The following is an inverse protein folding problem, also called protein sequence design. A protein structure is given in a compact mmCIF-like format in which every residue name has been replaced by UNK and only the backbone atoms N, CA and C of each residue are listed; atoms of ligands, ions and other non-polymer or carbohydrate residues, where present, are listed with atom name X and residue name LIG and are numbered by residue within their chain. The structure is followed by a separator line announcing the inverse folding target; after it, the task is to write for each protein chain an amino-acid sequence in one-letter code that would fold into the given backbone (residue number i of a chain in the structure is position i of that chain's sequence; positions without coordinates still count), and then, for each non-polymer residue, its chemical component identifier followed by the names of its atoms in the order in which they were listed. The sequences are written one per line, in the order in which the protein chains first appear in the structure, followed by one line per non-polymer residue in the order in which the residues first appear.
data_IF_713925596821
#
_entry.id   IF_713925596821
#
_cell.length_a   1.000
_cell.length_b   1.000
_cell.length_c   1.000
_cell.angle_alpha   90.00
_cell.angle_beta   90.00
_cell.angle_gamma   90.00
#
_symmetry.space_group_name_H-M   'P 1'
#
loop_
_entity.id
_entity.type
_entity.pdbx_description
1 polymer ?
#
# COMPACT_ATOMS: atom_id res chain seq x y z
N UNK A 1 38.13 -13.17 -30.03
CA UNK A 1 37.42 -13.23 -28.38
C UNK A 1 36.10 -12.20 -28.86
N UNK A 2 35.36 -13.74 -28.22
CA UNK A 2 33.44 -13.13 -27.96
C UNK A 2 33.68 -11.71 -27.45
N UNK A 3 32.96 -10.66 -27.72
CA UNK A 3 32.68 -9.63 -27.01
C UNK A 3 31.83 -9.64 -26.75
N UNK A 4 31.52 -9.94 -25.78
CA UNK A 4 30.31 -10.32 -24.81
C UNK A 4 29.76 -8.70 -24.22
N UNK A 5 28.67 -8.16 -25.02
CA UNK A 5 28.26 -7.10 -24.85
C UNK A 5 27.67 -6.63 -23.77
N UNK A 6 27.10 -8.02 -22.62
CA UNK A 6 26.67 -7.84 -21.25
C UNK A 6 28.09 -7.64 -20.80
N UNK A 7 28.93 -8.27 -20.72
CA UNK A 7 30.20 -7.65 -19.88
C UNK A 7 30.88 -6.30 -19.60
N UNK A 8 30.04 -5.92 -20.72
CA UNK A 8 30.27 -3.97 -21.04
C UNK A 8 28.74 -3.02 -19.68
N UNK A 9 27.89 -3.91 -19.53
CA UNK A 9 27.40 -3.40 -18.45
C UNK A 9 27.24 -4.10 -16.90
N UNK A 10 28.58 -3.57 -16.65
CA UNK A 10 29.23 -4.02 -15.38
C UNK A 10 29.03 -3.12 -14.56
N UNK A 11 28.75 -2.96 -13.87
CA UNK A 11 29.12 -1.21 -12.30
C UNK A 11 30.45 -1.48 -12.12
N UNK A 12 31.07 -0.02 -12.50
CA UNK A 12 32.61 -0.29 -11.52
C UNK A 12 32.69 -0.02 -10.11
N UNK A 13 33.45 -0.76 -9.33
CA UNK A 13 33.74 -0.21 -8.57
C UNK A 13 34.38 0.81 -7.69
N UNK A 14 34.91 1.90 -8.86
CA UNK A 14 35.21 2.98 -8.72
C UNK A 14 34.05 4.19 -8.85
N UNK A 15 32.95 3.71 -9.71
CA UNK A 15 31.31 4.30 -9.48
C UNK A 15 31.02 4.00 -8.48
N UNK A 16 30.72 2.79 -7.73
CA UNK A 16 30.36 2.55 -6.24
C UNK A 16 30.84 3.85 -5.18
N UNK A 17 32.02 3.81 -5.44
CA UNK A 17 32.99 4.68 -4.28
C UNK A 17 32.59 5.87 -4.87
N UNK A 18 32.67 6.14 -6.15
CA UNK A 18 32.22 7.49 -6.34
C UNK A 18 30.79 8.19 -5.55
N UNK A 19 29.51 6.88 -5.78
CA UNK A 19 28.56 6.83 -4.82
C UNK A 19 28.86 7.54 -3.25
N UNK A 20 29.54 6.41 -2.69
CA UNK A 20 29.61 6.44 -1.68
C UNK A 20 30.38 7.23 -0.99
N UNK A 21 31.79 8.30 -1.90
CA UNK A 21 32.36 9.47 -1.18
C UNK A 21 31.24 10.76 -1.14
N UNK A 22 30.25 10.73 -2.28
CA UNK A 22 29.48 11.73 -2.20
C UNK A 22 28.11 11.81 -0.55
N UNK A 23 27.80 10.34 -0.24
CA UNK A 23 26.73 10.27 0.84
C UNK A 23 27.59 10.25 2.10
N UNK A 24 28.84 10.09 2.12
CA UNK A 24 29.64 10.23 2.72
C UNK A 24 30.51 11.46 3.37
N UNK A 25 30.15 12.40 2.60
CA UNK A 25 31.27 13.86 2.63
C UNK A 25 30.61 14.42 3.82
N UNK A 26 31.33 15.33 4.54
CA UNK A 26 31.28 15.77 5.40
C UNK A 26 30.18 16.83 5.36
N UNK A 27 30.79 17.48 4.19
CA UNK A 27 30.35 18.96 3.67
C UNK A 27 28.90 18.92 2.53
N UNK A 28 28.92 17.64 2.18
CA UNK A 28 27.53 17.08 1.15
C UNK A 28 26.32 18.11 1.98
N UNK A 29 25.89 19.19 1.51
CA UNK A 29 24.54 19.79 2.23
C UNK A 29 24.01 19.16 1.91
N UNK A 30 23.16 18.18 0.73
CA UNK A 30 22.04 17.64 0.34
C UNK A 30 21.96 16.32 1.47
N UNK A 31 22.54 15.53 1.38
CA UNK A 31 22.83 14.69 2.58
C UNK A 31 22.70 15.20 3.99
N UNK A 32 23.74 16.69 4.35
CA UNK A 32 23.50 16.97 5.91
C UNK A 32 21.84 17.12 6.27
N UNK A 33 21.50 18.09 4.94
CA UNK A 33 20.01 18.62 5.51
C UNK A 33 18.83 17.39 5.51
N UNK A 34 19.50 15.94 4.58
CA UNK A 34 18.76 15.16 5.24
C UNK A 34 19.16 14.57 7.13
N UNK A 35 19.74 14.45 7.25
CA UNK A 35 20.66 13.86 8.53
C UNK A 35 19.95 15.02 9.40
N UNK A 36 20.06 16.17 9.16
CA UNK A 36 19.29 17.28 10.24
C UNK A 36 18.09 17.03 10.87
N UNK A 37 17.05 16.57 9.62
CA UNK A 37 15.81 16.29 10.18
C UNK A 37 15.81 15.06 10.84
N UNK A 38 16.60 14.47 10.38
CA UNK A 38 16.72 12.63 11.24
C UNK A 38 16.85 13.33 12.75
N UNK A 39 17.76 13.72 12.89
CA UNK A 39 18.02 13.90 14.27
C UNK A 39 17.40 14.97 14.76
N UNK A 40 16.48 15.50 14.76
CA UNK A 40 15.36 16.06 15.07
C UNK A 40 14.51 15.21 16.12
N UNK A 41 14.21 13.66 15.34
CA UNK A 41 13.52 12.81 16.14
C UNK A 41 14.47 11.38 16.89
N UNK A 42 15.85 11.85 16.99
CA UNK A 42 16.77 11.03 17.80
C UNK A 42 17.37 10.20 16.91
N UNK A 43 18.11 9.10 18.06
CA UNK A 43 18.61 8.33 16.56
C UNK A 43 18.38 7.16 16.08
N UNK A 44 18.87 6.41 15.50
CA UNK A 44 17.88 5.35 13.78
C UNK A 44 17.14 4.13 15.80
N UNK A 45 17.72 3.91 16.60
CA UNK A 45 17.32 3.07 17.32
C UNK A 45 16.56 3.91 18.33
N UNK A 46 16.49 4.85 18.56
CA UNK A 46 15.56 5.78 19.36
C UNK A 46 13.78 5.83 18.56
N UNK A 47 14.03 6.34 17.32
CA UNK A 47 13.07 6.53 16.33
C UNK A 47 12.28 5.12 16.28
N UNK A 48 12.63 3.80 15.83
CA UNK A 48 12.22 2.83 16.22
C UNK A 48 11.65 2.36 17.71
N UNK A 49 12.14 2.33 18.51
CA UNK A 49 11.83 2.19 19.92
C UNK A 49 10.46 3.16 20.11
N UNK A 50 10.28 4.41 19.81
CA UNK A 50 9.14 5.39 19.68
C UNK A 50 8.10 4.83 18.53
N UNK A 51 9.01 4.36 17.77
CA UNK A 51 7.50 3.83 17.11
C UNK A 51 6.70 2.44 17.06
N UNK A 52 7.77 1.29 18.04
CA UNK A 52 7.13 0.45 18.14
C UNK A 52 6.33 0.63 19.44
N UNK A 53 6.79 1.13 20.18
CA UNK A 53 5.47 1.64 21.51
C UNK A 53 4.51 2.23 21.20
N UNK A 54 4.69 2.98 20.23
CA UNK A 54 3.49 3.90 19.68
C UNK A 54 2.45 3.04 19.00
N UNK A 55 2.97 2.08 18.39
CA UNK A 55 2.45 1.20 17.40
C UNK A 55 1.27 -0.03 17.94
N UNK A 56 2.13 -0.25 19.32
CA UNK A 56 1.45 -1.63 20.63
C UNK A 56 -0.39 -1.65 20.59
N UNK A 57 -0.99 -2.59 20.72
CA UNK A 57 -2.52 -2.67 20.13
C UNK A 57 -2.80 -1.98 21.47
N UNK A 58 -2.35 -1.91 23.27
CA UNK A 58 -2.71 -1.65 23.85
C UNK A 58 -2.38 0.01 24.37
N UNK A 59 -1.82 -0.11 23.70
CA UNK A 59 -1.22 1.89 23.71
C UNK A 59 -2.60 2.65 22.72
N UNK A 60 -2.83 1.85 21.21
CA UNK A 60 -3.72 2.60 20.84
C UNK A 60 -4.65 2.71 21.10
N UNK A 61 -5.62 1.10 22.45
CA UNK A 61 -6.85 1.20 22.89
C UNK A 61 -6.85 2.51 23.91
N UNK A 62 -6.05 2.30 24.85
CA UNK A 62 -5.65 3.39 25.94
C UNK A 62 -5.57 4.61 25.67
N UNK A 63 -5.07 4.91 24.51
CA UNK A 63 -5.01 6.74 23.53
C UNK A 63 -6.63 6.55 23.46
N UNK A 64 -7.01 6.12 22.64
CA UNK A 64 -8.65 5.82 22.77
C UNK A 64 -9.36 6.08 23.78
N UNK A 65 -9.31 5.52 24.86
CA UNK A 65 -10.37 5.35 26.13
C UNK A 65 -9.64 6.72 26.40
N UNK A 66 -8.63 7.67 26.46
CA UNK A 66 -8.07 8.80 27.01
C UNK A 66 -8.98 9.97 26.05
N UNK A 67 -9.25 9.84 25.01
CA UNK A 67 -9.72 10.89 24.37
C UNK A 67 -11.57 10.84 24.21
N UNK A 68 -11.55 9.90 25.00
CA UNK A 68 -12.73 9.63 24.68
C UNK A 68 -13.75 9.11 23.44
N UNK A 69 -12.60 8.50 22.22
CA UNK A 69 -13.15 8.54 21.11
C UNK A 69 -14.67 7.20 21.49
N UNK A 70 -15.60 7.79 19.96
CA UNK A 70 -16.49 7.20 19.90
C UNK A 70 -16.01 5.61 19.50
N UNK A 71 -15.05 5.68 18.16
CA UNK A 71 -14.52 4.12 17.54
C UNK A 71 -14.37 3.24 18.68
N UNK A 72 -14.27 3.26 19.86
CA UNK A 72 -13.29 2.26 20.83
C UNK A 72 -14.46 1.14 20.91
N UNK A 73 -15.95 1.26 21.26
CA UNK A 73 -17.08 0.89 21.15
C UNK A 73 -16.73 -0.34 20.01
N UNK A 74 -16.73 0.46 18.78
CA UNK A 74 -17.10 -0.25 17.21
C UNK A 74 -15.54 -1.48 17.24
N UNK A 75 -14.54 -1.44 17.68
CA UNK A 75 -13.48 -1.84 17.81
C UNK A 75 -13.31 -2.98 18.82
N UNK A 76 -14.23 -2.62 19.71
CA UNK A 76 -14.68 -3.58 20.69
C UNK A 76 -15.33 -4.92 19.96
N UNK A 77 -16.31 -4.57 19.38
CA UNK A 77 -17.79 -4.89 18.76
C UNK A 77 -16.92 -6.18 17.80
N UNK A 78 -15.80 -5.48 16.92
CA UNK A 78 -14.89 -5.90 15.75
C UNK A 78 -14.28 -6.65 16.37
N UNK A 79 -13.42 -6.35 17.80
CA UNK A 79 -12.88 -7.92 18.30
C UNK A 79 -13.58 -9.13 18.30
N UNK A 80 -14.62 -9.03 19.16
CA UNK A 80 -15.61 -9.75 19.56
C UNK A 80 -16.08 -10.77 18.53
N UNK A 81 -16.78 -10.19 17.36
CA UNK A 81 -16.94 -10.70 16.23
C UNK A 81 -15.87 -11.67 15.60
N UNK A 82 -14.48 -11.00 15.84
CA UNK A 82 -13.34 -12.32 15.12
C UNK A 82 -13.10 -13.22 16.09
N UNK A 83 -13.22 -12.95 17.55
CA UNK A 83 -12.81 -13.77 19.04
C UNK A 83 -14.06 -15.26 18.80
N UNK A 84 -15.28 -14.54 18.42
CA UNK A 84 -16.63 -16.15 18.06
C UNK A 84 -16.41 -16.53 17.19
N UNK A 85 -15.79 -16.13 15.76
CA UNK A 85 -15.69 -16.81 14.55
C UNK A 85 -16.70 -16.37 13.75
N UNK A 86 -17.17 -15.07 13.27
CA UNK A 86 -18.09 -14.92 13.24
C UNK A 86 -17.89 -14.55 11.11
N UNK A 87 -16.76 -14.50 11.39
CA UNK A 87 -16.66 -14.04 9.67
C UNK A 87 -16.62 -15.37 9.18
N UNK A 88 -16.89 -15.25 7.42
CA UNK A 88 -16.45 -16.76 6.97
C UNK A 88 -15.37 -17.23 6.81
N UNK A 89 -14.84 -18.29 7.14
CA UNK A 89 -13.66 -18.84 7.33
C UNK A 89 -13.40 -19.35 5.24
N UNK A 90 -11.96 -19.54 5.40
CA UNK A 90 -11.59 -19.64 4.10
C UNK A 90 -12.15 -21.07 3.35
N UNK A 91 -11.99 -22.29 4.21
CA UNK A 91 -12.45 -23.62 3.88
C UNK A 91 -14.06 -23.44 3.26
N UNK A 92 -14.90 -22.51 4.41
CA UNK A 92 -16.26 -22.85 4.12
C UNK A 92 -17.07 -21.42 2.84
N UNK A 93 -16.11 -20.40 2.70
CA UNK A 93 -15.65 -19.73 1.26
C UNK A 93 -15.63 -20.41 0.47
N UNK A 94 -14.68 -21.26 0.05
CA UNK A 94 -13.93 -21.88 -0.86
C UNK A 94 -15.74 -22.70 -1.00
N UNK A 95 -16.17 -23.34 0.10
CA UNK A 95 -17.25 -24.55 -0.22
C UNK A 95 -18.53 -24.05 -0.47
N UNK A 96 -18.53 -22.62 -0.32
CA UNK A 96 -19.68 -21.47 -0.61
C UNK A 96 -19.49 -21.05 -2.32
N UNK A 97 -18.72 -21.32 -2.40
CA UNK A 97 -18.05 -20.52 -4.07
C UNK A 97 -18.35 -22.47 -4.90
N UNK A 98 -17.64 -23.04 -4.57
CA UNK A 98 -17.43 -24.47 -5.68
C UNK A 98 -18.48 -25.87 -5.13
N UNK A 99 -18.94 -25.40 -3.83
CA UNK A 99 -19.88 -26.90 -3.32
C UNK A 99 -18.37 -27.80 -3.03
N UNK A 100 -19.34 -29.47 -3.60
CA UNK A 100 -18.01 -30.57 -3.19
C UNK A 100 -16.63 -30.32 -3.65
N UNK A 101 -16.57 -29.68 -5.08
CA UNK A 101 -15.75 -29.66 -5.89
C UNK A 101 -14.52 -28.72 -4.94
N UNK A 102 -14.52 -28.29 -3.89
CA UNK A 102 -13.56 -27.44 -2.95
C UNK A 102 -12.45 -29.01 -2.04
N UNK A 103 -13.06 -29.55 -2.03
CA UNK A 103 -12.55 -30.89 -1.37
C UNK A 103 -10.97 -31.24 -1.92
N UNK A 104 -11.50 -31.68 -3.57
CA UNK A 104 -10.97 -31.64 -4.44
C UNK A 104 -9.99 -31.27 -5.05
N UNK A 105 -9.98 -29.80 -4.68
CA UNK A 105 -9.35 -28.86 -5.70
C UNK A 105 -8.06 -28.59 -4.39
N UNK A 106 -6.87 -28.96 -5.24
CA UNK A 106 -5.58 -27.92 -4.65
C UNK A 106 -5.30 -26.11 -4.42
N UNK A 107 -4.71 -25.67 -3.96
CA UNK A 107 -4.50 -24.06 -3.89
C UNK A 107 -3.15 -24.42 -3.09
N UNK A 108 -2.44 -23.69 -4.62
CA UNK A 108 -0.85 -23.20 -4.13
C UNK A 108 -0.65 -21.93 -3.50
N UNK A 109 -1.25 -21.99 -2.34
CA UNK A 109 -0.21 -21.01 -1.37
C UNK A 109 0.96 -20.31 -1.40
N UNK A 110 1.79 -20.88 -2.88
CA UNK A 110 3.32 -19.65 -2.47
C UNK A 110 2.52 -18.84 -4.17
N UNK A 111 1.19 -18.64 -4.71
CA UNK A 111 0.92 -17.62 -5.57
C UNK A 111 -0.08 -16.90 -4.91
N UNK A 112 -0.23 -17.28 -3.64
CA UNK A 112 -1.57 -16.54 -3.22
C UNK A 112 -1.34 -14.88 -3.06
N UNK A 113 -2.82 -14.40 -4.10
CA UNK A 113 -2.89 -12.78 -4.32
C UNK A 113 -3.53 -12.58 -3.33
N UNK A 114 -2.76 -11.61 -3.15
CA UNK A 114 -3.10 -10.11 -1.67
C UNK A 114 -4.49 -9.55 -2.19
N UNK A 115 -5.83 -9.45 -1.19
CA UNK A 115 -6.81 -8.83 -1.71
C UNK A 115 -5.99 -7.60 -1.20
N UNK A 116 -6.31 -6.49 -1.82
CA UNK A 116 -7.15 -5.42 -1.83
C UNK A 116 -7.99 -4.34 -2.14
N UNK A 117 -8.06 -3.45 -1.22
CA UNK A 117 -8.99 -2.10 -0.98
C UNK A 117 -8.20 -0.77 -1.63
N UNK A 118 -8.44 -0.21 -2.23
CA UNK A 118 -7.22 1.19 -1.90
C UNK A 118 -8.88 2.52 -1.81
N UNK A 119 -8.52 3.36 -1.65
CA UNK A 119 -9.35 4.94 -0.95
C UNK A 119 -10.42 4.09 0.37
N UNK A 120 -9.69 3.76 1.12
CA UNK A 120 -10.37 3.56 2.91
C UNK A 120 -9.87 5.18 3.29
N UNK A 121 -10.66 5.83 3.69
CA UNK A 121 -10.90 6.99 4.00
C UNK A 121 -11.16 7.39 5.60
N UNK A 122 -12.41 6.71 5.72
CA UNK A 122 -12.52 6.58 7.32
C UNK A 122 -13.10 5.71 7.94
N UNK A 123 -12.53 5.15 9.43
CA UNK A 123 -12.64 4.48 9.85
C UNK A 123 -14.07 3.88 10.16
N UNK A 124 -15.40 4.28 10.59
CA UNK A 124 -16.39 3.45 10.52
C UNK A 124 -16.95 3.22 9.09
N UNK A 125 -16.35 3.41 7.94
CA UNK A 125 -16.30 2.80 6.89
C UNK A 125 -16.19 0.99 6.90
N UNK A 126 -14.52 0.47 7.31
CA UNK A 126 -14.57 -0.67 7.49
C UNK A 126 -14.91 -1.35 8.96
N UNK A 127 -16.21 -0.53 9.65
CA UNK A 127 -17.67 -1.02 10.40
C UNK A 127 -18.09 -1.61 9.32
N UNK A 128 -19.10 -0.58 8.77
CA UNK A 128 -20.06 -1.34 7.92
C UNK A 128 -19.54 -2.07 6.77
N UNK A 129 -18.23 -2.22 6.18
CA UNK A 129 -17.73 -3.46 5.54
C UNK A 129 -17.91 -4.72 6.28
N UNK A 130 -17.34 -4.89 7.70
CA UNK A 130 -17.35 -5.27 8.79
C UNK A 130 -18.88 -6.05 8.78
N UNK A 131 -19.60 -5.91 8.71
CA UNK A 131 -20.84 -5.88 9.32
C UNK A 131 -21.45 -6.62 7.83
N UNK A 132 -21.45 -5.68 6.94
CA UNK A 132 -21.87 -6.79 5.70
C UNK A 132 -21.47 -8.03 5.49
N UNK A 133 -19.62 -7.69 5.73
CA UNK A 133 -18.71 -9.33 5.59
C UNK A 133 -19.54 -10.44 6.48
N UNK A 134 -20.01 -9.97 7.86
CA UNK A 134 -20.66 -11.21 8.41
C UNK A 134 -21.75 -11.32 7.92
N UNK A 135 -23.07 -10.52 7.47
CA UNK A 135 -23.81 -10.85 6.97
C UNK A 135 -23.96 -11.82 5.77
N UNK A 136 -23.36 -11.50 5.02
CA UNK A 136 -23.36 -11.87 3.75
C UNK A 136 -22.39 -13.07 3.37
N UNK A 137 -21.46 -13.39 4.21
CA UNK A 137 -20.55 -15.11 4.54
C UNK A 137 -19.28 -13.92 3.03
N UNK A 138 -18.97 -12.86 3.10
CA UNK A 138 -17.81 -12.14 2.24
C UNK A 138 -16.60 -12.05 3.18
N UNK A 139 -15.16 -12.00 1.85
CA UNK A 139 -14.45 -12.24 2.53
C UNK A 139 -13.77 -10.13 2.46
N UNK A 140 -12.75 -9.86 4.05
CA UNK A 140 -12.40 -8.48 4.34
C UNK A 140 -11.13 -8.63 3.46
N UNK A 141 -10.53 -7.79 2.57
CA UNK A 141 -9.20 -8.12 1.94
C UNK A 141 -8.07 -7.82 3.30
N UNK A 142 -6.75 -8.35 3.00
CA UNK A 142 -5.85 -8.28 3.77
C UNK A 142 -4.78 -6.80 3.59
N UNK A 143 -5.29 -6.37 2.73
CA UNK A 143 -4.56 -5.14 2.64
C UNK A 143 -5.53 -3.63 2.32
N UNK A 144 -5.07 -2.76 2.79
CA UNK A 144 -6.11 -1.52 3.18
C UNK A 144 -5.10 -0.30 2.10
N UNK A 145 -5.51 0.81 1.07
CA UNK A 145 -4.63 1.86 0.84
C UNK A 145 -5.62 3.10 1.69
N UNK A 146 -4.92 4.08 2.51
CA UNK A 146 -5.70 4.95 2.90
C UNK A 146 -5.27 6.49 2.33
N UNK A 147 -6.47 7.05 1.56
CA UNK A 147 -6.19 8.40 0.79
C UNK A 147 -7.06 9.22 1.22
N UNK A 148 -6.21 9.96 2.37
CA UNK A 148 -7.18 11.03 3.29
C UNK A 148 -6.27 11.83 3.45
N UNK A 149 -6.47 12.89 4.11
CA UNK A 149 -5.14 13.94 4.61
C UNK A 149 -4.93 13.71 6.03
N UNK A 150 -3.74 13.28 6.45
CA UNK A 150 -3.25 12.64 7.52
C UNK A 150 -3.43 13.79 8.81
N UNK A 151 -3.37 14.74 8.60
CA UNK A 151 -3.78 15.88 9.58
C UNK A 151 -5.34 15.90 10.08
N UNK A 152 -6.42 15.57 8.61
CA UNK A 152 -7.68 15.46 9.17
C UNK A 152 -8.33 14.13 9.66
N UNK A 153 -7.36 12.93 9.76
CA UNK A 153 -7.56 11.77 9.99
C UNK A 153 -6.77 11.74 11.65
N UNK A 154 -5.86 12.38 11.73
CA UNK A 154 -5.42 12.78 12.63
C UNK A 154 -6.33 13.60 14.15
N UNK A 155 -6.91 14.74 13.58
CA UNK A 155 -8.11 15.41 13.84
C UNK A 155 -9.55 14.73 14.11
N UNK A 156 -9.26 13.75 13.72
CA UNK A 156 -10.64 13.20 13.31
C UNK A 156 -10.97 12.35 14.65
N UNK A 157 -11.42 12.46 15.70
CA UNK A 157 -12.02 12.07 17.00
C UNK A 157 -11.09 10.60 17.33
N UNK A 158 -10.06 10.41 16.97
CA UNK A 158 -8.65 8.76 17.01
C UNK A 158 -8.88 7.94 15.45
N UNK A 159 -9.40 8.55 14.32
CA UNK A 159 -9.97 8.21 13.24
C UNK A 159 -8.23 7.14 13.26
N UNK A 160 -7.21 7.60 13.14
CA UNK A 160 -5.83 7.37 12.58
C UNK A 160 -5.61 6.22 13.64
N UNK A 161 -5.60 6.22 15.03
CA UNK A 161 -5.48 5.40 16.19
C UNK A 161 -6.36 4.03 15.91
N UNK A 162 -7.66 4.42 15.96
CA UNK A 162 -8.82 3.50 15.35
C UNK A 162 -8.64 2.51 14.36
N UNK A 163 -8.39 3.45 13.02
CA UNK A 163 -7.98 2.13 12.06
C UNK A 163 -6.64 1.22 12.43
N UNK A 164 -5.15 2.01 12.85
CA UNK A 164 -4.25 1.11 12.90
C UNK A 164 -4.34 -0.31 14.04
N UNK A 165 -5.41 0.44 15.04
CA UNK A 165 -5.90 -0.73 16.07
C UNK A 165 -6.78 -2.08 15.36
N UNK A 166 -7.64 -1.61 14.51
CA UNK A 166 -8.77 -2.17 13.52
C UNK A 166 -7.65 -3.47 12.77
N UNK A 167 -6.84 -2.68 12.19
CA UNK A 167 -5.75 -3.48 10.65
C UNK A 167 -4.91 -4.27 11.88
N UNK A 168 -4.60 -4.62 12.94
CA UNK A 168 -3.75 -5.54 13.72
C UNK A 168 -5.10 -6.35 14.12
N UNK A 169 -6.07 -5.93 14.43
CA UNK A 169 -7.47 -7.01 15.08
C UNK A 169 -8.10 -8.19 13.65
N UNK A 170 -8.08 -7.14 12.88
CA UNK A 170 -8.06 -8.55 11.34
C UNK A 170 -6.84 -8.99 11.04
N UNK A 171 -6.22 -8.74 10.89
CA UNK A 171 -4.52 -9.42 10.50
C UNK A 171 -4.86 -8.70 9.65
N UNK A 172 -4.39 -7.06 8.79
CA UNK A 172 -4.14 -6.66 7.37
C UNK A 172 -3.20 -5.75 7.73
N UNK A 173 -2.74 -4.98 6.51
CA UNK A 173 -1.66 -3.99 6.07
C UNK A 173 -2.20 -3.09 6.05
N UNK A 174 -1.69 -1.94 5.99
CA UNK A 174 -2.37 -0.44 5.57
C UNK A 174 -1.13 0.26 5.19
N UNK A 175 -1.39 1.06 4.27
CA UNK A 175 -0.34 2.29 4.14
C UNK A 175 -1.55 3.57 4.04
N UNK A 176 -0.76 4.78 4.50
CA UNK A 176 -0.60 6.24 4.99
C UNK A 176 -0.35 6.78 3.69
N UNK A 177 -1.43 7.81 3.25
CA UNK A 177 -0.86 9.16 2.53
C UNK A 177 -0.26 10.28 2.68
N UNK A 178 0.73 10.42 3.35
CA UNK A 178 1.15 11.77 3.70
C UNK A 178 0.94 13.23 3.03
N UNK A 179 0.36 14.19 4.07
CA UNK A 179 -0.08 15.71 3.16
C UNK A 179 0.92 15.99 2.32
N UNK A 180 1.85 16.04 2.52
CA UNK A 180 3.31 16.66 2.00
C UNK A 180 3.56 15.91 0.32
N UNK A 181 2.69 15.54 -0.29
CA UNK A 181 2.68 15.28 -1.68
C UNK A 181 2.70 15.96 -2.61
N UNK A 182 2.28 17.47 -2.47
CA UNK A 182 2.57 18.46 -3.12
C UNK A 182 1.04 19.28 -4.05
N UNK A 183 0.10 18.28 -3.63
CA UNK A 183 -1.22 18.73 -4.01
C UNK A 183 -1.81 18.88 -2.53
N UNK A 184 -1.64 19.79 -1.98
CA UNK A 184 -1.94 20.35 -1.23
C UNK A 184 -2.06 21.56 -1.06
N UNK A 185 -2.06 22.53 -2.24
CA UNK A 185 -1.99 23.57 -3.22
C UNK A 185 -1.04 24.64 -2.24
N UNK A 186 0.21 23.57 -2.49
CA UNK A 186 1.21 24.22 -2.21
C UNK A 186 2.36 24.39 -3.74
N UNK A 187 1.88 23.79 -4.63
CA UNK A 187 2.47 23.79 -6.20
C UNK A 187 1.65 24.85 -6.96
N UNK A 188 2.03 25.81 -6.71
CA UNK A 188 1.44 27.29 -7.50
C UNK A 188 1.30 26.79 -9.17
N UNK A 189 1.78 25.94 -9.62
CA UNK A 189 1.78 25.52 -10.84
C UNK A 189 1.03 24.61 -11.10
N UNK A 190 0.24 24.42 -10.31
CA UNK A 190 -1.07 22.64 -10.38
C UNK A 190 -1.90 23.55 -10.52
N UNK A 191 -2.92 23.45 -11.23
CA UNK A 191 -4.29 23.91 -11.93
C UNK A 191 -5.45 23.23 -11.12
N UNK A 192 -4.91 22.41 -10.49
CA UNK A 192 -6.19 21.03 -9.44
C UNK A 192 -5.46 19.77 -9.73
N UNK A 193 -6.68 18.71 -8.56
CA UNK A 193 -6.44 17.68 -8.64
C UNK A 193 -6.46 17.09 -10.40
N UNK A 194 -7.42 18.23 -10.86
CA UNK A 194 -8.13 17.26 -12.49
C UNK A 194 -6.03 17.69 -13.05
N UNK A 195 -5.14 18.77 -12.82
CA UNK A 195 -4.18 18.82 -13.64
C UNK A 195 -3.06 17.66 -12.68
N UNK A 196 -3.33 16.74 -11.85
CA UNK A 196 -2.32 16.19 -10.83
C UNK A 196 -2.35 14.63 -11.56
N UNK A 197 -3.58 14.55 -12.17
CA UNK A 197 -3.61 13.00 -12.96
C UNK A 197 -3.35 13.29 -14.27
N UNK A 198 -2.67 14.46 -15.02
CA UNK A 198 -2.14 14.13 -16.10
C UNK A 198 -0.36 13.99 -15.89
N UNK A 199 -0.05 14.57 -15.24
CA UNK A 199 1.26 14.72 -14.27
C UNK A 199 1.53 12.95 -14.39
N UNK A 200 1.84 11.96 -14.76
CA UNK A 200 2.66 10.86 -14.61
C UNK A 200 4.06 10.71 -14.99
N UNK A 201 4.69 10.75 -13.61
CA UNK A 201 6.24 10.70 -14.08
C UNK A 201 6.75 11.27 -12.33
N UNK A 202 5.88 11.98 -12.26
CA UNK A 202 5.98 13.16 -10.51
C UNK A 202 4.90 14.32 -10.92
N UNK A 203 4.40 14.76 -9.78
CA UNK A 203 3.32 15.79 -9.89
C UNK A 203 3.93 17.08 -9.50
N UNK A 204 5.34 17.22 -9.77
CA UNK A 204 6.16 18.59 -9.72
C UNK A 204 6.37 18.92 -7.90
N UNK A 205 6.56 18.68 -7.63
CA UNK A 205 6.89 18.88 -5.33
C UNK A 205 7.65 20.07 -5.91
N UNK A 206 7.46 20.93 -5.15
CA UNK A 206 7.87 21.74 -4.68
C UNK A 206 9.40 21.51 -4.09
N UNK A 207 10.23 22.32 -4.23
CA UNK A 207 11.82 21.38 -4.23
C UNK A 207 11.87 21.32 -2.40
N UNK A 208 10.96 22.21 -1.53
CA UNK A 208 11.30 21.81 0.06
C UNK A 208 10.71 20.40 0.12
N UNK A 209 9.53 19.80 -0.71
CA UNK A 209 8.90 19.12 0.18
C UNK A 209 9.52 17.71 0.27
N UNK A 210 10.36 17.29 -0.31
CA UNK A 210 11.02 16.11 -0.22
C UNK A 210 11.62 15.83 1.24
N UNK A 211 11.78 16.74 1.90
CA UNK A 211 12.50 16.70 3.29
C UNK A 211 11.56 17.17 4.24
N UNK A 212 10.30 17.95 3.68
CA UNK A 212 8.92 17.79 4.58
C UNK A 212 8.27 16.81 4.76
N UNK A 213 8.14 16.06 3.50
CA UNK A 213 7.84 13.94 3.70
C UNK A 213 8.56 13.61 4.57
N UNK A 214 10.08 13.73 4.93
CA UNK A 214 10.90 13.17 5.88
C UNK A 214 10.40 13.28 7.02
N UNK A 215 10.40 15.13 7.61
CA UNK A 215 9.55 15.45 8.91
C UNK A 215 8.61 14.61 9.01
N UNK A 216 7.46 15.10 8.37
CA UNK A 216 6.03 14.32 8.53
C UNK A 216 6.05 13.02 8.49
N UNK A 217 6.86 12.31 8.17
CA UNK A 217 6.81 10.68 8.00
C UNK A 217 7.74 10.34 9.27
N UNK A 218 8.33 10.94 10.12
CA UNK A 218 9.43 10.77 11.05
C UNK A 218 8.70 11.17 12.10
N UNK A 219 7.20 12.65 12.08
CA UNK A 219 6.30 12.76 13.41
C UNK A 219 5.02 11.33 13.24
N UNK A 220 4.96 10.45 12.36
CA UNK A 220 3.35 10.04 12.09
C UNK A 220 4.26 8.65 12.68
N UNK A 221 5.27 8.07 12.06
CA UNK A 221 5.99 7.17 12.89
C UNK A 221 6.37 6.68 13.79
N UNK A 222 6.84 8.07 14.86
CA UNK A 222 7.27 7.81 15.86
C UNK A 222 5.92 8.46 16.85
N UNK A 223 5.09 9.09 16.45
CA UNK A 223 4.00 9.04 17.39
C UNK A 223 2.83 7.93 17.23
N UNK A 224 2.87 7.55 15.80
CA UNK A 224 1.59 6.87 15.94
C UNK A 224 1.93 5.52 15.20
N UNK A 225 3.10 5.08 14.91
CA UNK A 225 3.41 3.68 14.99
C UNK A 225 3.26 3.92 12.97
N UNK A 226 2.99 4.90 12.44
CA UNK A 226 2.96 4.61 10.84
C UNK A 226 3.95 4.08 10.09
N UNK A 227 3.97 2.65 10.03
CA UNK A 227 5.18 2.12 9.26
C UNK A 227 4.96 2.23 7.82
N UNK A 228 3.93 1.98 7.08
CA UNK A 228 3.98 2.40 5.77
C UNK A 228 3.08 3.51 4.91
N UNK A 229 4.44 4.02 3.86
CA UNK A 229 3.52 4.98 3.45
C UNK A 229 3.42 5.58 1.85
N UNK A 230 2.94 5.48 1.60
CA UNK A 230 2.48 6.12 -0.07
C UNK A 230 3.84 7.03 -0.70
N UNK A 231 4.41 6.64 -2.05
CA UNK A 231 5.65 7.35 -2.17
C UNK A 231 4.87 8.08 -3.59
N UNK A 232 5.48 9.08 -4.12
CA UNK A 232 4.99 9.21 -5.40
C UNK A 232 6.19 10.52 -6.55
N UNK A 233 7.36 10.49 -5.87
CA UNK A 233 7.79 10.96 -6.75
C UNK A 233 9.63 10.42 -6.36
N UNK A 234 10.50 10.51 -7.18
CA UNK A 234 11.70 9.79 -7.16
C UNK A 234 12.82 10.32 -5.71
N UNK A 235 12.27 11.74 -5.41
CA UNK A 235 12.81 11.99 -4.39
C UNK A 235 12.71 11.49 -2.75
N UNK A 236 11.61 11.61 -2.73
CA UNK A 236 11.06 10.88 -1.02
C UNK A 236 11.49 9.70 -0.95
N UNK A 237 11.36 8.61 -2.69
CA UNK A 237 11.73 7.39 -2.78
C UNK A 237 13.36 7.04 -2.37
N UNK A 238 13.77 7.80 -2.73
CA UNK A 238 15.62 8.08 -2.46
C UNK A 238 15.35 8.55 -0.86
N UNK A 239 15.42 9.07 -0.27
CA UNK A 239 14.63 9.82 1.08
C UNK A 239 14.30 8.44 1.75
N UNK A 240 13.37 7.44 1.52
CA UNK A 240 12.79 6.43 2.42
C UNK A 240 13.85 5.49 2.12
N UNK A 241 15.25 5.05 1.07
CA UNK A 241 15.99 4.09 1.16
C UNK A 241 17.08 4.53 1.92
N UNK A 242 17.47 6.41 1.93
CA UNK A 242 18.43 6.53 2.83
C UNK A 242 18.10 6.31 4.06
N UNK A 243 16.80 6.91 4.62
CA UNK A 243 16.32 6.30 6.24
C UNK A 243 16.59 4.88 6.37
N UNK A 244 16.00 3.74 5.99
CA UNK A 244 16.19 2.33 5.69
C UNK A 244 18.03 2.53 5.93
N UNK A 245 18.64 2.48 5.00
CA UNK A 245 19.67 2.50 5.09
C UNK A 245 20.51 2.49 6.80
N UNK A 246 20.24 3.75 7.34
CA UNK A 246 20.38 4.85 7.96
C UNK A 246 20.24 3.89 9.54
N UNK A 247 19.09 3.09 9.47
CA UNK A 247 18.66 2.11 10.67
C UNK A 247 17.10 2.16 11.40
N UNK A 248 16.56 3.10 10.11
CA UNK A 248 15.24 3.15 10.51
C UNK A 248 14.11 1.96 9.76
N UNK A 249 13.18 1.69 10.55
CA UNK A 249 12.19 0.37 9.90
C UNK A 249 11.07 1.09 9.58
N UNK A 250 11.22 1.88 8.57
CA UNK A 250 10.31 1.94 7.33
C UNK A 250 10.17 1.54 6.26
N UNK A 251 8.54 1.41 6.06
CA UNK A 251 8.42 1.05 4.78
C UNK A 251 7.45 2.08 3.77
N UNK A 252 7.36 1.77 2.64
CA UNK A 252 6.75 2.63 1.71
C UNK A 252 6.57 1.77 0.31
N UNK A 253 5.12 2.24 -0.27
CA UNK A 253 5.15 1.74 -1.19
C UNK A 253 4.93 3.11 -2.56
N UNK A 254 5.03 2.53 -3.87
CA UNK A 254 5.11 3.60 -4.65
C UNK A 254 3.70 3.24 -5.56
N UNK A 255 3.18 4.57 -5.89
CA UNK A 255 1.74 5.14 -6.19
C UNK A 255 2.02 4.65 -7.88
N UNK A 256 0.89 4.74 -8.21
CA UNK A 256 0.64 4.39 -9.62
C UNK A 256 0.96 6.05 -11.04
N UNK A 257 0.89 6.78 -9.75
CA UNK A 257 1.45 8.06 -10.58
C UNK A 257 2.88 8.20 -10.82
N UNK A 258 3.65 7.55 -10.40
CA UNK A 258 4.96 7.41 -10.68
C UNK A 258 5.25 6.52 -11.69
N UNK A 259 4.37 6.63 -12.73
CA UNK A 259 4.31 5.52 -13.93
C UNK A 259 5.61 4.36 -13.80
N UNK A 260 5.66 3.79 -13.25
CA UNK A 260 6.15 2.05 -13.28
C UNK A 260 5.39 1.25 -14.46
N UNK A 261 5.65 1.67 -15.84
CA UNK A 261 4.84 1.16 -16.85
C UNK A 261 5.56 0.28 -17.60
N UNK A 262 6.81 -0.14 -17.76
CA UNK A 262 7.48 -1.09 -18.33
C UNK A 262 8.63 -1.42 -18.14
N UNK A 263 9.06 -2.95 -17.92
CA UNK A 263 10.41 -3.74 -17.50
C UNK A 263 11.40 -2.60 -16.93
N UNK A 264 11.80 -1.78 -17.76
CA UNK A 264 12.77 -0.78 -17.82
C UNK A 264 12.77 0.13 -16.29
N UNK A 265 11.69 0.26 -16.27
CA UNK A 265 11.31 1.58 -15.42
C UNK A 265 11.17 0.60 -14.08
N UNK A 266 10.60 -0.88 -13.78
CA UNK A 266 10.73 -1.29 -12.78
C UNK A 266 11.76 -1.61 -12.66
N UNK A 267 12.67 -2.16 -13.61
CA UNK A 267 14.07 -2.63 -13.08
C UNK A 267 14.66 -1.44 -12.57
N UNK A 268 15.00 -0.19 -12.86
CA UNK A 268 15.49 0.62 -12.64
C UNK A 268 15.22 0.66 -10.70
N UNK A 269 13.67 1.16 -10.47
CA UNK A 269 13.03 0.95 -9.02
C UNK A 269 13.70 -0.10 -8.38
N UNK A 270 14.09 -1.03 -8.68
CA UNK A 270 14.23 -2.35 -8.15
C UNK A 270 15.91 -2.49 -8.11
N UNK A 271 16.46 -2.22 -9.01
CA UNK A 271 18.28 -1.54 -8.77
C UNK A 271 18.42 -0.46 -7.15
N UNK A 272 17.61 0.46 -7.36
CA UNK A 272 17.67 1.21 -6.18
C UNK A 272 17.44 0.75 -4.91
N UNK A 273 16.34 0.09 -5.14
CA UNK A 273 15.87 -0.59 -4.11
C UNK A 273 17.05 -1.68 -3.43
N UNK A 274 17.82 -2.37 -3.83
CA UNK A 274 18.65 -3.18 -3.88
C UNK A 274 20.14 -2.29 -3.53
N UNK A 275 20.66 -1.12 -3.82
CA UNK A 275 21.42 -0.64 -3.75
C UNK A 275 22.04 0.06 -2.10
N UNK A 276 20.47 0.11 -2.15
CA UNK A 276 20.01 0.47 -0.35
C UNK A 276 19.85 -0.40 0.80
N UNK A 277 19.66 -1.93 0.46
CA UNK A 277 19.29 -2.90 0.78
C UNK A 277 20.07 -3.00 2.39
N UNK A 278 19.71 -3.53 3.41
CA UNK A 278 20.10 -4.04 4.68
C UNK A 278 19.83 -5.36 5.03
N UNK A 279 20.61 -6.45 5.80
CA UNK A 279 19.98 -7.97 6.02
C UNK A 279 18.42 -7.69 7.06
N UNK A 280 17.43 -8.52 6.72
CA UNK A 280 15.87 -8.44 7.18
C UNK A 280 16.60 -8.05 8.86
N UNK A 281 16.10 -7.04 9.51
CA UNK A 281 15.95 -7.15 10.91
C UNK A 281 15.14 -7.44 11.45
N UNK A 282 13.92 -8.76 11.12
CA UNK A 282 13.69 -9.28 11.14
C UNK A 282 13.79 -10.69 11.60
N UNK A 283 14.68 -11.45 10.75
CA UNK A 283 15.29 -12.81 10.58
C UNK A 283 16.78 -12.62 10.28
N UNK A 284 17.28 -12.18 11.28
CA UNK A 284 19.30 -11.45 11.14
C UNK A 284 20.06 -13.40 11.32
N UNK A 285 20.44 -13.83 10.57
CA UNK A 285 21.44 -15.05 9.96
C UNK A 285 20.70 -16.12 9.69
N UNK A 286 19.38 -15.59 8.59
CA UNK A 286 19.10 -16.24 7.70
C UNK A 286 19.76 -16.66 6.65
N UNK A 287 20.64 -17.77 5.74
CA UNK A 287 21.40 -17.90 5.38
C UNK A 287 21.00 -17.61 3.62
N UNK A 288 21.52 -16.87 2.67
CA UNK A 288 21.16 -16.67 1.59
C UNK A 288 21.04 -14.84 1.43
N UNK A 289 22.00 -14.07 0.48
CA UNK A 289 22.17 -12.45 0.31
C UNK A 289 20.95 -11.94 -0.02
N UNK A 290 19.98 -11.90 0.57
CA UNK A 290 18.84 -10.80 -0.24
C UNK A 290 18.60 -10.30 1.25
N UNK A 291 19.61 -8.92 1.17
CA UNK A 291 19.08 -7.93 1.93
C UNK A 291 17.43 -7.51 2.07
N UNK A 292 16.83 -7.00 3.11
CA UNK A 292 15.78 -6.15 2.75
C UNK A 292 15.60 -5.19 2.40
N UNK A 293 14.08 -4.19 2.08
CA UNK A 293 14.37 -2.87 1.71
C UNK A 293 13.10 -2.50 2.08
N UNK A 294 12.86 -1.15 2.20
CA UNK A 294 11.86 -0.32 2.86
C UNK A 294 11.01 -0.32 1.25
N UNK A 295 11.24 -0.55 -0.14
CA UNK A 295 10.05 -0.89 -0.82
C UNK A 295 9.83 -1.97 -0.61
N UNK A 296 7.88 -2.19 -0.01
CA UNK A 296 7.51 -3.16 -0.09
C UNK A 296 6.45 -3.41 -1.14
N UNK A 297 6.20 -2.24 -1.84
CA UNK A 297 5.90 -2.64 -3.31
C UNK A 297 5.05 -1.80 -3.76
N UNK A 298 4.76 -1.82 -5.01
CA UNK A 298 4.70 -0.60 -6.39
C UNK A 298 3.44 -1.08 -6.95
N UNK A 299 2.57 -0.53 -7.31
CA UNK A 299 1.37 -0.07 -8.16
C UNK A 299 2.20 0.01 -9.75
N UNK A 300 2.21 -0.99 -10.70
CA UNK A 300 2.07 -0.72 -12.48
C UNK A 300 1.39 0.18 -12.68
N UNK A 301 1.48 0.81 -14.10
CA UNK A 301 0.55 1.71 -14.33
C UNK A 301 -0.43 1.24 -15.06
N UNK A 302 -1.36 1.65 -15.33
CA UNK A 302 -2.87 1.12 -15.89
C UNK A 302 -2.60 1.01 -17.25
N UNK A 303 -1.32 0.99 -17.85
CA UNK A 303 -1.01 0.58 -19.47
C UNK A 303 0.08 -0.78 -19.48
N UNK A 304 0.75 -1.10 -18.50
CA UNK A 304 1.23 -2.73 -18.04
C UNK A 304 0.38 -3.58 -18.72
N UNK A 305 0.80 -4.92 -19.60
CA UNK A 305 0.28 -6.15 -19.40
C UNK A 305 0.86 -7.10 -18.90
N UNK A 306 0.05 -8.24 -18.94
CA UNK A 306 0.62 -9.75 -18.36
C UNK A 306 2.58 -10.08 -18.55
N UNK A 307 2.56 -10.14 -20.08
CA UNK A 307 3.55 -10.24 -20.52
C UNK A 307 4.73 -9.14 -19.98
N UNK A 308 4.65 -7.85 -19.12
CA UNK A 308 5.54 -6.94 -18.35
C UNK A 308 5.35 -7.79 -17.66
N UNK A 309 4.39 -7.87 -16.76
CA UNK A 309 4.76 -8.37 -14.89
C UNK A 309 5.17 -9.23 -15.10
N UNK A 310 5.23 -10.72 -15.65
CA UNK A 310 5.75 -11.78 -15.94
C UNK A 310 7.46 -11.43 -16.08
N UNK A 311 8.04 -10.61 -17.03
CA UNK A 311 9.17 -10.09 -17.13
C UNK A 311 9.62 -9.21 -16.33
N UNK A 312 9.30 -8.69 -15.18
CA UNK A 312 9.68 -7.08 -14.20
C UNK A 312 9.56 -8.85 -13.06
N UNK A 313 8.88 -9.74 -13.02
CA UNK A 313 8.97 -11.08 -12.04
C UNK A 313 10.22 -12.19 -11.61
N UNK A 314 10.74 -12.05 -13.31
CA UNK A 314 11.97 -12.36 -13.34
C UNK A 314 13.33 -11.38 -12.86
N UNK A 315 12.93 -10.33 -13.00
CA UNK A 315 14.12 -9.50 -12.36
C UNK A 315 13.80 -9.11 -10.76
N UNK A 316 12.53 -9.56 -10.14
CA UNK A 316 12.37 -9.21 -9.21
C UNK A 316 13.24 -10.22 -8.11
N UNK A 317 12.85 -11.44 -9.29
CA UNK A 317 13.27 -12.96 -8.62
C UNK A 317 15.19 -12.92 -8.32
N UNK A 318 15.74 -12.26 -9.45
CA UNK A 318 16.88 -12.44 -9.64
C UNK A 318 17.95 -11.34 -8.70
N UNK A 319 16.98 -10.31 -8.07
CA UNK A 319 17.79 -9.88 -6.80
C UNK A 319 17.08 -9.96 -5.55
N UNK A 320 16.39 -11.52 -5.09
CA UNK A 320 15.95 -11.86 -4.73
C UNK A 320 14.80 -11.17 -3.47
N UNK A 321 13.89 -10.15 -4.44
CA UNK A 321 12.83 -9.55 -3.62
C UNK A 321 11.62 -10.01 -3.67
N UNK A 322 11.37 -11.14 -4.71
CA UNK A 322 10.08 -11.99 -4.75
C UNK A 322 9.04 -12.39 -3.36
N UNK A 323 9.45 -11.95 -2.50
CA UNK A 323 9.17 -12.18 -0.78
C UNK A 323 9.04 -10.54 -0.34
N UNK A 324 10.05 -9.55 -0.92
CA UNK A 324 10.20 -7.78 -0.28
C UNK A 324 8.92 -7.21 -0.82
N UNK A 325 9.22 -7.09 -2.38
CA UNK A 325 8.34 -6.19 -3.02
C UNK A 325 7.18 -6.99 -3.97
N UNK A 326 6.04 -6.44 -3.17
CA UNK A 326 4.92 -6.79 -3.87
C UNK A 326 4.85 -6.13 -4.94
N UNK A 327 4.09 -6.88 -6.16
CA UNK A 327 3.25 -6.00 -7.29
C UNK A 327 2.07 -6.03 -7.28
N UNK A 328 1.37 -4.89 -7.40
CA UNK A 328 0.15 -4.19 -7.24
C UNK A 328 -0.37 -3.88 -8.15
N UNK A 329 -1.51 -4.80 -9.11
CA UNK A 329 -2.33 -4.55 -9.94
C UNK A 329 -3.80 -4.00 -9.78
N UNK A 330 -4.00 -3.13 -10.59
CA UNK A 330 -5.13 -2.62 -10.25
C UNK A 330 -6.14 -3.51 -11.71
N UNK A 331 -7.21 -3.91 -10.69
CA UNK A 331 -8.12 -4.50 -11.17
C UNK A 331 -9.15 -4.53 -12.00
N UNK A 332 -10.05 -3.10 -10.56
CA UNK A 332 -11.03 -2.62 -11.04
C UNK A 332 -10.40 -1.15 -10.89
N UNK A 333 -10.82 0.01 -11.36
CA UNK A 333 -10.70 1.15 -11.40
C UNK A 333 -11.49 2.51 -11.31
N UNK A 334 -10.97 3.46 -10.38
CA UNK A 334 -12.31 4.38 -10.28
C UNK A 334 -13.12 4.77 -11.46
N UNK A 335 -13.76 5.16 -11.70
CA UNK A 335 -15.05 5.16 -12.91
C UNK A 335 -14.45 6.67 -13.65
N UNK A 336 -14.17 7.60 -12.82
CA UNK A 336 -13.97 8.92 -13.39
C UNK A 336 -12.44 9.52 -13.71
N UNK A 337 -12.25 9.99 -14.49
CA UNK A 337 -10.78 10.98 -14.62
C UNK A 337 -9.70 10.22 -14.36
N UNK A 338 -8.82 8.78 -14.45
CA UNK A 338 -7.76 8.11 -14.63
C UNK A 338 -7.63 7.00 -15.45
N UNK A 339 -8.81 6.16 -15.78
CA UNK A 339 -8.85 5.11 -17.02
C UNK A 339 -9.95 5.72 -17.79
N UNK A 340 -9.82 4.96 -19.24
CA UNK A 340 -10.80 4.79 -20.02
C UNK A 340 -11.70 3.16 -19.62
N UNK A 341 -12.99 3.99 -19.20
CA UNK A 341 -14.15 2.35 -19.05
C UNK A 341 -14.65 1.80 -20.46
N UNK A 342 -15.09 0.17 -19.89
CA UNK A 342 -14.72 -0.79 -18.86
C UNK A 342 -13.38 -0.86 -18.37
N UNK A 343 -12.73 -0.76 -17.25
CA UNK A 343 -11.56 -1.12 -16.82
C UNK A 343 -12.24 -2.43 -16.10
N UNK A 344 -11.85 -3.53 -16.17
CA UNK A 344 -11.79 -4.80 -15.48
C UNK A 344 -10.90 -5.52 -16.38
N UNK A 345 -9.71 -5.76 -15.18
CA UNK A 345 -8.30 -6.81 -15.65
C UNK A 345 -8.63 -8.09 -14.71
N UNK A 346 -9.80 -8.36 -14.20
CA UNK A 346 -9.54 -10.06 -13.42
C UNK A 346 -9.54 -10.69 -14.48
N UNK A 347 -9.91 -11.20 -15.55
CA UNK A 347 -9.60 -12.33 -16.60
C UNK A 347 -7.41 -12.10 -16.87
N UNK A 348 -7.00 -10.95 -16.67
CA UNK A 348 -5.78 -10.85 -16.87
C UNK A 348 -4.80 -11.48 -15.65
N UNK A 349 -5.77 -10.91 -14.30
CA UNK A 349 -4.79 -11.43 -12.89
C UNK A 349 -4.77 -13.10 -12.81
N UNK A 350 -6.33 -13.50 -13.62
CA UNK A 350 -6.12 -15.52 -13.34
C UNK A 350 -5.48 -15.94 -14.12
N UNK A 351 -4.69 -15.24 -15.40
CA UNK A 351 -3.62 -16.08 -16.22
C UNK A 351 -2.50 -16.09 -15.39
N UNK A 352 -2.15 -14.95 -14.86
CA UNK A 352 -1.02 -14.77 -14.06
C UNK A 352 -0.97 -15.03 -12.33
N UNK A 353 -2.00 -14.97 -11.57
CA UNK A 353 -2.14 -15.59 -10.23
C UNK A 353 -1.34 -17.12 -10.17
N UNK A 354 -1.39 -17.80 -10.70
CA UNK A 354 -0.32 -19.15 -10.83
C UNK A 354 0.87 -19.09 -11.33
N UNK A 355 1.73 -17.87 -11.80
CA UNK A 355 2.71 -17.94 -12.19
C UNK A 355 3.35 -17.28 -11.43
N UNK A 356 3.12 -15.59 -11.45
CA UNK A 356 4.00 -14.31 -10.60
C UNK A 356 3.19 -14.27 -8.96
N UNK A 357 4.43 -14.82 -7.98
CA UNK A 357 4.24 -15.09 -6.75
C UNK A 357 3.94 -13.42 -6.13
N UNK A 358 3.75 -13.16 -4.94
CA UNK A 358 3.33 -11.88 -4.29
C UNK A 358 2.92 -10.42 -5.45
N UNK A 359 1.87 -10.90 -5.34
CA UNK A 359 1.27 -10.06 -6.43
C UNK A 359 -0.54 -9.75 -5.81
N UNK A 360 -0.48 -8.32 -5.37
CA UNK A 360 -1.73 -7.67 -4.92
C UNK A 360 -3.01 -7.94 -6.49
N UNK A 361 -4.08 -7.94 -5.83
CA UNK A 361 -5.40 -7.90 -6.57
C UNK A 361 -5.91 -6.12 -6.07
N UNK A 362 -5.70 -4.94 -6.84
CA UNK A 362 -5.94 -3.82 -5.93
C UNK A 362 -7.26 -3.25 -6.88
N UNK A 363 -8.03 -2.93 -5.48
CA UNK A 363 -9.41 -2.60 -6.32
C UNK A 363 -9.42 -0.93 -5.61
N UNK A 364 -9.64 -0.10 -7.01
CA UNK A 364 -10.13 1.16 -6.86
C UNK A 364 -11.34 1.71 -7.19
N UNK A 365 -12.22 1.40 -7.64
CA UNK A 365 -13.19 1.21 -8.38
C UNK A 365 -14.26 0.09 -8.23
N UNK A 366 -15.70 0.34 -8.02
CA UNK A 366 -16.35 -1.04 -8.30
C UNK A 366 -16.24 -1.28 -9.76
N UNK A 367 -17.32 -2.24 -9.91
CA UNK A 367 -17.93 -3.31 -10.55
C UNK A 367 -18.47 -2.57 -11.93
N UNK A 368 -18.40 -2.55 -13.47
CA UNK A 368 -18.52 -2.37 -14.37
C UNK A 368 -19.95 -2.03 -14.73
N UNK A 369 -20.91 -3.31 -14.25
CA UNK A 369 -22.21 -2.93 -14.17
C UNK A 369 -23.19 -2.21 -13.20
N UNK A 370 -22.49 -1.50 -12.24
CA UNK A 370 -22.66 -1.15 -11.40
C UNK A 370 -22.47 0.49 -11.12
N UNK A 371 -21.18 0.67 -11.44
CA UNK A 371 -20.36 2.02 -10.87
C UNK A 371 -21.14 3.23 -12.44
N UNK A 372 -21.49 2.59 -13.48
CA UNK A 372 -22.58 3.83 -13.99
C UNK A 372 -23.83 3.87 -13.85
N UNK A 373 -24.30 3.24 -12.95
CA UNK A 373 -25.74 3.24 -12.30
C UNK A 373 -25.69 4.16 -10.89
N UNK A 374 -24.68 4.17 -10.40
CA UNK A 374 -24.45 5.21 -9.09
C UNK A 374 -24.80 6.94 -9.59
N UNK A 375 -25.38 7.25 -8.81
CA UNK A 375 -25.91 8.60 -8.63
C UNK A 375 -24.33 9.66 -8.52
N UNK A 376 -23.88 9.30 -7.81
CA UNK A 376 -22.35 9.20 -7.95
C UNK A 376 -21.18 7.95 -7.92
N UNK A 377 -20.74 8.23 -9.19
CA UNK A 377 -19.84 6.74 -9.32
C UNK A 377 -18.55 7.24 -8.77
N UNK A 378 -17.53 6.47 -8.60
CA UNK A 378 -16.40 6.82 -7.97
C UNK A 378 -15.57 7.33 -9.03
N UNK A 379 -14.88 8.06 -8.50
CA UNK A 379 -13.91 9.33 -9.27
C UNK A 379 -12.50 9.14 -8.11
N UNK A 380 -11.35 8.99 -9.25
CA UNK A 380 -10.12 9.38 -8.06
C UNK A 380 -9.85 10.80 -7.69
N UNK A 381 -10.53 12.06 -8.38
CA UNK A 381 -10.29 13.37 -7.37
C UNK A 381 -11.28 13.14 -6.13
N UNK A 382 -12.32 12.24 -5.59
CA UNK A 382 -12.57 12.24 -4.39
C UNK A 382 -11.50 12.28 -3.56
N UNK A 383 -10.37 11.62 -3.55
CA UNK A 383 -9.49 11.32 -2.90
C UNK A 383 -8.72 12.65 -2.24
N UNK A 384 -9.01 13.64 -2.63
CA UNK A 384 -8.49 15.37 -2.56
C UNK A 384 -9.42 16.12 -1.94
N UNK A 385 -10.70 15.69 -2.00
CA UNK A 385 -11.77 16.26 -1.00
C UNK A 385 -11.51 16.72 0.15
N UNK A 386 -11.74 17.86 1.48
CA UNK A 386 -11.57 17.70 2.59
C UNK A 386 -13.09 17.06 3.08
N UNK A 387 -12.91 15.99 4.15
CA UNK A 387 -13.92 15.37 4.95
C UNK A 387 -15.02 16.96 5.33
N UNK A 388 -14.60 17.77 5.66
CA UNK A 388 -15.93 18.99 5.80
C UNK A 388 -16.66 19.59 4.31
N UNK A 389 -16.16 19.35 3.31
CA UNK A 389 -16.27 19.28 1.82
C UNK A 389 -17.01 18.19 1.70
N UNK A 390 -16.93 17.18 2.32
CA UNK A 390 -17.69 16.16 1.75
C UNK A 390 -19.11 15.91 2.61
N UNK A 391 -19.14 16.56 3.95
CA UNK A 391 -19.87 16.70 4.63
C UNK A 391 -20.68 17.92 4.06
N UNK A 392 -20.44 18.60 3.81
CA UNK A 392 -21.11 19.82 2.97
C UNK A 392 -22.06 19.55 1.86
N UNK A 393 -21.22 18.70 1.21
CA UNK A 393 -22.14 18.47 -0.06
C UNK A 393 -23.00 17.20 -0.25
N UNK A 394 -23.03 16.81 1.60
CA UNK A 394 -23.87 15.75 1.59
C UNK A 394 -23.28 14.20 0.79
N UNK A 395 -22.07 13.91 0.77
CA UNK A 395 -21.59 13.16 -0.26
C UNK A 395 -20.65 11.70 0.63
N UNK A 396 -21.06 11.71 1.60
CA UNK A 396 -20.63 10.82 2.41
C UNK A 396 -21.69 9.47 2.69
N UNK A 397 -22.79 9.81 2.38
CA UNK A 397 -23.31 8.60 1.95
C UNK A 397 -22.58 7.58 0.53
N UNK A 398 -22.88 8.75 -0.24
CA UNK A 398 -22.38 8.05 -1.47
C UNK A 398 -20.79 7.41 -1.57
N UNK A 399 -19.84 8.14 -0.72
CA UNK A 399 -18.31 7.69 -0.75
C UNK A 399 -18.68 6.52 -0.12
N UNK A 400 -19.21 6.06 0.93
CA UNK A 400 -19.52 4.74 1.63
C UNK A 400 -19.68 4.02 0.80
N UNK A 401 -20.91 4.48 -0.32
CA UNK A 401 -21.59 3.44 -0.92
C UNK A 401 -20.36 2.86 -2.26
N UNK A 402 -19.53 3.29 -2.78
CA UNK A 402 -18.49 3.53 -3.65
C UNK A 402 -17.41 2.50 -3.02
N UNK A 403 -17.41 2.67 -1.53
CA UNK A 403 -16.16 1.77 -0.58
C UNK A 403 -16.80 0.39 -0.99
N UNK A 404 -18.21 0.18 -0.62
CA UNK A 404 -18.86 -0.97 -0.39
C UNK A 404 -18.47 -1.62 -1.68
N UNK A 405 -18.76 -0.55 -2.74
CA UNK A 405 -18.74 -1.27 -4.66
C UNK A 405 -17.65 -1.98 -4.42
N UNK A 406 -15.98 -1.00 -4.23
CA UNK A 406 -14.85 -2.02 -4.20
C UNK A 406 -14.76 -3.10 -3.40
N UNK A 407 -15.16 -3.07 -2.01
CA UNK A 407 -15.53 -4.75 -1.55
C UNK A 407 -16.11 -5.54 -2.09
N UNK A 408 -16.94 -5.44 -2.64
CA UNK A 408 -17.79 -6.20 -3.79
C UNK A 408 -16.79 -7.04 -4.77
N UNK A 409 -16.46 -5.92 -5.48
CA UNK A 409 -15.36 -6.29 -6.00
C UNK A 409 -14.49 -7.18 -5.88
N UNK A 410 -13.78 -6.62 -4.81
CA UNK A 410 -12.77 -7.75 -3.92
C UNK A 410 -13.38 -9.23 -3.95
N UNK A 411 -14.59 -9.13 -3.61
CA UNK A 411 -15.22 -10.55 -3.34
C UNK A 411 -15.75 -11.65 -4.94
N UNK A 412 -15.85 -10.53 -5.72
CA UNK A 412 -16.06 -11.30 -7.11
C UNK A 412 -14.27 -11.45 -7.67
N UNK A 413 -13.61 -10.97 -7.22
CA UNK A 413 -11.95 -11.47 -7.44
C UNK A 413 -11.88 -12.68 -7.13
N UNK A 414 -12.19 -12.70 -5.39
CA UNK A 414 -11.60 -13.89 -4.78
C UNK A 414 -12.25 -14.97 -5.27
N UNK A 415 -13.93 -14.50 -5.94
CA UNK A 415 -14.62 -15.96 -6.13
C UNK A 415 -14.10 -16.35 -7.63
N UNK A 416 -13.83 -15.61 -8.64
CA UNK A 416 -12.86 -15.87 -9.89
C UNK A 416 -11.58 -16.91 -9.60
N UNK A 417 -10.92 -16.21 -8.85
CA UNK A 417 -9.60 -17.18 -8.41
C UNK A 417 -10.06 -18.11 -7.73
N UNK A 418 -10.98 -18.35 -6.78
CA UNK A 418 -11.30 -20.15 -6.60
C UNK A 418 -11.82 -20.74 -7.26
N UNK A 419 -12.79 -20.10 -8.57
CA UNK A 419 -13.47 -20.99 -9.51
C UNK A 419 -12.35 -22.09 -10.39
N UNK A 420 -10.38 -21.53 -10.23
CA UNK A 420 -9.65 -21.42 -11.15
C UNK A 420 -8.95 -22.43 -10.16
N UNK A 421 -8.88 -22.43 -9.31
CA UNK A 421 -8.24 -23.13 -7.97
C UNK A 421 -6.72 -22.53 -7.59
N UNK A 422 -6.99 -21.27 -7.75
CA UNK A 422 -5.72 -20.43 -7.39
C UNK A 422 -6.25 -19.67 -5.72
N UNK A 423 -5.33 -19.30 -5.17
CA UNK A 423 -5.51 -18.92 -3.83
C UNK A 423 -5.38 -17.29 -3.76
N UNK A 424 -5.50 -17.15 -2.52
CA UNK A 424 -5.55 -15.43 -1.83
C UNK A 424 -5.04 -15.40 -0.83
N UNK A 425 -4.79 -14.13 -0.41
CA UNK A 425 -4.60 -13.56 1.00
C UNK A 425 -6.02 -12.66 1.82
N UNK A 426 -6.83 -12.94 2.41
CA UNK A 426 -7.84 -12.34 3.04
C UNK A 426 -7.07 -11.86 4.17
N UNK A 427 -8.43 -10.99 5.19
CA UNK A 427 -7.52 -10.70 6.68
C UNK A 427 -7.41 -11.56 7.30
N UNK A 428 -6.11 -12.25 7.94
CA UNK A 428 -5.78 -13.45 8.29
C UNK A 428 -6.61 -13.94 9.53
N UNK A 429 -6.81 -12.68 10.18
CA UNK A 429 -7.44 -13.06 11.46
C UNK A 429 -8.48 -13.01 11.43
N UNK A 430 -9.21 -12.76 10.81
CA UNK A 430 -10.78 -13.00 10.20
C UNK A 430 -11.00 -14.17 9.38
N UNK A 431 -9.99 -14.78 8.42
CA UNK A 431 -10.51 -15.62 7.26
C UNK A 431 -9.53 -16.73 7.53
N UNK A 432 -8.75 -16.69 8.51
CA UNK A 432 -7.31 -17.92 8.70
C UNK A 432 -8.17 -19.08 8.79
N UNK A 433 -7.52 -20.16 8.61
CA UNK A 433 -7.94 -21.84 8.74
C UNK A 433 -8.12 -22.25 9.63
#
# INVERSE_FOLDING_TARGET
MNNNLQDKLRISEENLNAINALLLDPNSRVVNAFLDVVGKYGTPEEINRKAEAARQLPSLLSRLDEIKSPYRNDLDWLAEQRDRGAFISLPDYRRKVLGKRAEEMKFDESFAVTLEISAFQYFPWLIAEARRAIERGELMPSRFIRVRKMKESEADCGDMLAVAAAMQIVGASYVETLDTKGTDGSNIHLGGPETITGYFGGVGQPNEYALKWLDEFLYYYTTYGVTQVLNLNPGTVLLGYLLYKLGVNNEFKISVFMGNDNPYAVLWTLLGAKLFSRPDPRSPGAPGAGGSSPLIGFNFSNSVNNETIELCAEARHALDFETVVRFEHHITEAWKSIVRQPYDRRAELVKIAGRVANVSAKHEGGEVDVEPTREHPSDILDYFMAKQDVEAKGLMPALLANYLDKHEAVNRTAQALTENGLTFVAARKLHGN
#
